data_IF_395347368434
#
_entry.id   IF_395347368434
#
_cell.length_a   1.000
_cell.length_b   1.000
_cell.length_c   1.000
_cell.angle_alpha   90.00
_cell.angle_beta   90.00
_cell.angle_gamma   90.00
#
_symmetry.space_group_name_H-M   'P 1'
#
loop_
_entity.id
_entity.type
_entity.pdbx_description
1 polymer ?
#
# COMPACT_ATOMS: atom_id res chain seq x y z
N UNK A 1 20.24 -15.30 12.51
CA UNK A 1 19.52 -14.63 13.10
C UNK A 1 18.39 -13.98 13.01
N UNK A 2 19.03 -12.60 12.16
CA UNK A 2 18.69 -11.35 12.17
C UNK A 2 17.70 -11.89 11.02
N UNK A 3 17.82 -12.72 9.76
CA UNK A 3 17.45 -12.76 8.77
C UNK A 3 15.12 -13.30 9.40
N UNK A 4 15.82 -14.42 10.11
CA UNK A 4 14.73 -15.00 10.89
C UNK A 4 14.02 -14.17 11.76
N UNK A 5 14.49 -13.27 12.25
CA UNK A 5 13.63 -12.20 13.29
C UNK A 5 13.05 -11.35 12.56
N UNK A 6 13.44 -10.89 11.29
CA UNK A 6 12.78 -10.15 10.36
C UNK A 6 11.83 -10.62 9.74
N UNK A 7 11.70 -12.22 9.58
CA UNK A 7 10.83 -12.71 9.11
C UNK A 7 9.75 -12.82 10.22
N UNK A 8 9.90 -13.47 11.10
CA UNK A 8 9.13 -13.52 12.36
C UNK A 8 8.58 -12.68 12.11
N UNK A 9 9.06 -11.29 12.41
CA UNK A 9 8.00 -9.95 12.80
C UNK A 9 7.13 -9.08 11.80
N UNK A 10 7.39 -9.96 10.79
CA UNK A 10 7.04 -9.57 9.14
C UNK A 10 5.37 -10.37 9.45
N UNK A 11 6.02 -11.51 9.92
CA UNK A 11 4.79 -12.94 9.90
C UNK A 11 3.96 -12.82 10.88
N UNK A 12 4.13 -11.98 11.92
CA UNK A 12 3.32 -11.55 13.36
C UNK A 12 2.87 -10.56 12.59
N UNK A 13 3.33 -9.44 11.77
CA UNK A 13 2.53 -8.27 11.34
C UNK A 13 1.00 -8.58 10.42
N UNK A 14 1.51 -9.56 9.36
CA UNK A 14 0.95 -10.35 8.89
C UNK A 14 -0.81 -10.86 9.79
N UNK A 15 -0.30 -12.01 10.85
CA UNK A 15 -0.84 -12.44 11.59
C UNK A 15 -2.11 -10.93 12.03
N UNK A 16 -1.12 -9.67 13.16
CA UNK A 16 -2.34 -9.21 13.37
C UNK A 16 -3.01 -8.18 12.74
N UNK A 17 -2.53 -7.55 11.39
CA UNK A 17 -3.47 -6.81 10.34
C UNK A 17 -4.18 -7.70 9.59
N UNK A 18 -4.23 -9.02 9.55
CA UNK A 18 -5.14 -9.83 8.78
C UNK A 18 -4.86 -9.46 7.36
N UNK A 19 -3.95 -9.27 6.73
CA UNK A 19 -3.46 -8.68 5.49
C UNK A 19 -2.08 -9.21 5.00
N UNK A 20 -2.09 -9.61 3.97
CA UNK A 20 -1.04 -10.45 3.40
C UNK A 20 0.51 -9.17 3.60
N UNK A 21 -0.05 -7.60 3.20
CA UNK A 21 0.77 -6.71 2.22
C UNK A 21 0.32 -5.76 3.71
N UNK A 22 1.26 -5.77 5.15
CA UNK A 22 0.54 -5.51 6.15
C UNK A 22 1.01 -3.42 5.88
N UNK A 23 1.47 -3.29 5.41
CA UNK A 23 2.52 -2.12 5.23
C UNK A 23 3.45 -1.59 3.49
N UNK A 24 2.46 -0.31 3.15
CA UNK A 24 2.71 0.01 2.03
C UNK A 24 3.20 1.24 1.85
N UNK A 25 3.76 1.98 0.53
CA UNK A 25 4.89 3.32 0.45
C UNK A 25 3.61 3.83 -0.74
N UNK A 26 3.48 5.37 -0.11
CA UNK A 26 3.20 6.25 -1.34
C UNK A 26 3.73 6.94 -2.30
N UNK A 27 3.58 6.41 -3.58
CA UNK A 27 4.58 6.35 -4.19
C UNK A 27 3.90 7.66 -5.22
N UNK A 28 3.12 8.07 -5.26
CA UNK A 28 2.67 9.78 -6.09
C UNK A 28 1.99 10.44 -4.76
N UNK A 29 1.04 12.07 -5.57
CA UNK A 29 1.00 12.84 -4.72
C UNK A 29 -0.75 13.05 -5.05
N UNK A 30 -1.45 12.00 -5.72
CA UNK A 30 -2.53 11.97 -5.72
C UNK A 30 -3.60 11.67 -4.77
N UNK A 31 -3.14 11.71 -3.31
CA UNK A 31 -3.36 11.42 -2.03
C UNK A 31 -3.10 12.56 -1.20
N UNK A 32 -2.45 13.65 -1.78
CA UNK A 32 -2.13 14.95 -1.08
C UNK A 32 -3.95 16.00 -1.14
N UNK A 33 -3.98 16.90 -0.16
CA UNK A 33 -2.75 16.87 1.18
C UNK A 33 -2.76 16.10 2.21
N UNK A 34 -4.14 14.86 2.14
CA UNK A 34 -4.07 13.66 3.05
C UNK A 34 -2.93 13.05 3.25
N UNK A 35 -1.85 12.45 2.05
CA UNK A 35 -1.09 11.57 2.15
C UNK A 35 0.15 12.01 1.24
N UNK A 36 1.86 12.07 1.50
CA UNK A 36 2.56 13.20 0.84
C UNK A 36 3.08 11.34 -0.29
N UNK A 37 4.01 11.41 -1.03
CA UNK A 37 4.89 10.85 -1.61
C UNK A 37 5.66 10.54 -0.18
N UNK A 38 6.46 9.11 -0.62
CA UNK A 38 7.19 8.75 0.53
C UNK A 38 6.39 8.54 2.39
N UNK A 39 5.35 8.63 2.31
CA UNK A 39 4.50 8.01 3.79
C UNK A 39 4.29 6.52 3.19
N UNK A 40 4.83 6.31 4.61
CA UNK A 40 4.37 4.39 4.66
C UNK A 40 3.06 4.58 5.10
N UNK A 41 2.22 3.83 4.96
CA UNK A 41 0.58 3.13 5.51
C UNK A 41 0.96 1.78 6.17
N UNK A 42 0.17 1.88 7.23
CA UNK A 42 0.04 0.52 7.71
C UNK A 42 -1.36 0.52 7.22
N UNK A 43 -1.92 -1.41 7.17
CA UNK A 43 -3.02 -1.49 6.34
C UNK A 43 -3.49 -2.12 7.35
N UNK A 44 -4.86 -2.95 7.97
CA UNK A 44 -5.72 -3.72 8.52
C UNK A 44 -6.49 -4.11 7.73
N UNK A 45 -6.97 -5.45 7.67
CA UNK A 45 -8.38 -5.51 7.09
C UNK A 45 -9.07 -6.30 8.10
N UNK A 46 -10.20 -5.81 8.18
CA UNK A 46 -11.27 -5.85 9.18
C UNK A 46 -12.42 -6.66 8.56
N UNK A 47 -13.45 -7.14 9.43
CA UNK A 47 -14.35 -7.93 9.21
C UNK A 47 -15.39 -6.68 8.77
N UNK A 48 -15.42 -5.34 9.37
CA UNK A 48 -16.38 -4.72 9.13
C UNK A 48 -16.60 -3.75 8.13
N UNK A 49 -17.80 -4.13 7.51
CA UNK A 49 -18.09 -3.01 5.65
C UNK A 49 -17.11 -2.32 5.86
N UNK A 50 -16.80 -1.94 4.19
CA UNK A 50 -16.21 -0.64 3.79
C UNK A 50 -16.99 0.49 3.71
N UNK A 51 -16.16 1.38 4.48
CA UNK A 51 -17.69 2.82 4.37
C UNK A 51 -16.96 4.43 3.51
N UNK A 52 -17.93 4.90 3.21
CA UNK A 52 -17.40 5.98 2.22
C UNK A 52 -16.72 6.62 3.57
N UNK A 53 -15.74 7.41 2.64
CA UNK A 53 -14.27 8.23 3.62
C UNK A 53 -13.26 7.95 3.85
N UNK A 54 -13.31 5.84 3.88
CA UNK A 54 -11.95 5.35 3.94
C UNK A 54 -10.84 5.02 3.29
N UNK A 55 -9.88 5.07 3.81
CA UNK A 55 -8.89 5.53 2.93
C UNK A 55 -8.21 3.72 2.37
N UNK A 56 -8.38 3.21 1.18
CA UNK A 56 -8.12 1.71 0.76
C UNK A 56 -6.79 1.44 -0.25
N UNK A 57 -6.24 0.62 0.00
CA UNK A 57 -5.63 -0.15 -0.78
C UNK A 57 -5.88 -0.86 -1.73
N UNK A 58 -5.67 -1.16 -2.93
CA UNK A 58 -6.73 -1.92 -3.70
C UNK A 58 -5.27 -2.35 -5.28
N UNK A 59 -5.69 -3.42 -5.59
CA UNK A 59 -4.96 -4.32 -6.88
C UNK A 59 -5.90 -4.20 -7.84
N UNK A 60 -5.76 -4.14 -8.99
CA UNK A 60 -6.12 -4.17 -10.12
C UNK A 60 -5.79 -4.89 -11.15
N UNK A 61 -5.77 -5.53 -11.65
CA UNK A 61 -6.07 -6.63 -12.62
C UNK A 61 -5.07 -6.12 -13.48
N UNK A 62 -4.00 -6.41 -14.01
CA UNK A 62 -3.02 -6.30 -15.41
C UNK A 62 -2.41 -4.81 -14.34
N UNK A 63 -2.44 -4.83 -13.63
CA UNK A 63 -1.66 -3.67 -12.96
C UNK A 63 -0.43 -4.60 -11.23
N UNK A 64 0.69 -4.20 -11.78
CA UNK A 64 1.42 -4.76 -10.73
C UNK A 64 1.50 -3.63 -9.37
N UNK A 65 1.02 -2.82 -9.24
CA UNK A 65 1.66 -1.83 -8.61
C UNK A 65 0.17 -1.25 -7.92
N UNK A 66 -0.23 -1.56 -6.09
CA UNK A 66 -1.23 -1.61 -5.61
C UNK A 66 -1.56 0.58 -5.72
N UNK A 67 -2.99 0.77 -5.61
CA UNK A 67 -3.62 2.15 -5.70
C UNK A 67 -4.27 2.45 -4.09
N UNK A 68 -3.25 3.75 -3.98
CA UNK A 68 -3.95 4.06 -2.30
C UNK A 68 -4.90 5.09 -2.69
N UNK A 69 -6.37 5.01 -2.67
CA UNK A 69 -6.93 6.03 -2.46
C UNK A 69 -8.34 6.40 -1.70
N UNK A 70 -9.29 6.98 -1.35
CA UNK A 70 -10.31 7.49 -0.83
C UNK A 70 -11.43 6.75 -1.44
N UNK A 71 -12.56 6.08 -0.59
CA UNK A 71 -14.01 5.74 -0.63
C UNK A 71 -14.33 6.59 -0.77
N UNK A 72 -15.14 7.31 -2.18
CA UNK A 72 -16.33 7.96 -2.60
C UNK A 72 -17.81 7.44 -2.18
N UNK A 73 -17.79 6.35 -2.59
CA UNK A 73 -19.13 5.48 -2.86
C UNK A 73 -19.31 4.27 -2.60
N UNK A 74 -20.10 3.57 -1.81
CA UNK A 74 -20.28 2.32 -1.83
C UNK A 74 -21.94 2.08 -1.77
N UNK A 75 -21.89 0.98 -3.12
CA UNK A 75 -23.57 -0.14 -2.86
C UNK A 75 -23.34 -0.96 -2.32
N UNK A 76 -24.42 -1.37 -1.76
CA UNK A 76 -24.08 -2.83 -1.17
C UNK A 76 -25.78 -3.62 -1.33
N UNK A 77 -25.38 -4.22 -1.69
CA UNK A 77 -26.83 -4.97 -2.48
C UNK A 77 -27.33 -6.08 -1.54
N UNK A 78 -28.29 -5.49 -1.13
CA UNK A 78 -29.37 -6.05 0.17
C UNK A 78 -29.64 -7.77 0.21
N UNK A 79 -29.54 -8.24 -1.17
CA UNK A 79 -29.77 -9.54 -1.81
C UNK A 79 -28.66 -10.52 -2.12
N UNK A 80 -27.65 -9.80 -2.09
CA UNK A 80 -26.61 -10.72 -2.68
C UNK A 80 -25.28 -10.51 -1.60
N UNK A 81 -25.25 -9.73 -1.11
CA UNK A 81 -24.64 -9.16 -0.29
C UNK A 81 -23.28 -8.66 -1.09
N UNK A 82 -23.38 -8.25 -2.08
CA UNK A 82 -22.18 -7.83 -3.13
C UNK A 82 -22.10 -6.34 -2.48
N UNK A 83 -20.49 -6.27 -2.39
CA UNK A 83 -20.21 -4.69 -2.05
C UNK A 83 -19.75 -4.10 -2.77
N UNK A 84 -19.78 -3.06 -3.93
CA UNK A 84 -19.29 -2.37 -5.06
C UNK A 84 -18.48 -1.08 -4.37
N UNK A 85 -17.76 -0.60 -5.02
CA UNK A 85 -16.62 0.52 -4.41
C UNK A 85 -16.20 1.34 -5.68
N UNK A 86 -16.66 2.62 -5.00
CA UNK A 86 -16.02 3.85 -6.05
C UNK A 86 -14.46 4.28 -5.19
N UNK A 87 -13.57 4.36 -5.53
CA UNK A 87 -12.22 5.23 -5.11
C UNK A 87 -12.57 6.80 -5.69
N UNK A 88 -11.31 7.37 -5.21
CA UNK A 88 -11.09 8.78 -5.82
C UNK A 88 -9.65 8.92 -5.44
N UNK A 89 -8.22 9.46 -5.97
CA UNK A 89 -7.74 10.19 -5.14
C UNK A 89 -8.09 11.31 -4.12
N UNK A 90 -7.45 12.18 -3.34
CA UNK A 90 -7.89 13.42 -3.00
C UNK A 90 -7.38 14.49 -3.77
N UNK A 91 -6.58 14.27 -4.31
CA UNK A 91 -6.02 15.66 -5.51
C UNK A 91 -6.32 15.26 -6.77
N UNK A 92 -7.16 14.41 -6.96
CA UNK A 92 -7.51 14.18 -8.50
C UNK A 92 -8.80 14.85 -8.94
N UNK A 93 -9.06 15.21 -9.93
CA UNK A 93 -10.15 15.81 -10.58
C UNK A 93 -11.21 14.74 -10.43
N UNK A 94 -11.30 13.71 -11.30
CA UNK A 94 -11.98 12.65 -11.27
C UNK A 94 -12.31 11.36 -10.77
N UNK A 95 -13.36 10.57 -11.20
CA UNK A 95 -12.86 9.11 -10.34
C UNK A 95 -11.93 8.08 -10.97
N UNK A 96 -11.53 7.01 -10.15
CA UNK A 96 -10.46 6.34 -10.62
C UNK A 96 -11.64 5.66 -11.87
N UNK A 97 -12.54 5.72 -12.28
CA UNK A 97 -13.03 4.10 -12.99
C UNK A 97 -12.32 4.37 -14.13
N UNK A 98 -11.32 4.59 -14.87
CA UNK A 98 -10.09 4.74 -15.91
C UNK A 98 -9.16 4.12 -15.35
N UNK A 99 -8.80 3.60 -13.79
CA UNK A 99 -7.84 3.13 -13.62
C UNK A 99 -7.89 1.56 -13.22
N UNK A 100 -9.58 1.27 -13.34
CA UNK A 100 -9.63 -0.20 -13.19
C UNK A 100 -9.36 -0.75 -14.17
N UNK A 101 -9.48 -2.14 -14.49
CA UNK A 101 -9.30 -3.10 -15.34
C UNK A 101 -10.68 -2.82 -16.30
N UNK A 102 -10.36 -2.99 -17.89
CA UNK A 102 -11.20 -2.58 -18.92
C UNK A 102 -12.41 -3.09 -18.69
N UNK A 103 -13.40 -2.30 -18.66
CA UNK A 103 -15.02 -2.28 -18.34
C UNK A 103 -15.08 -2.60 -17.11
N UNK A 104 -14.45 -2.57 -15.87
CA UNK A 104 -14.99 -2.56 -14.60
C UNK A 104 -14.85 -0.92 -14.40
N UNK A 105 -16.51 -1.10 -13.80
CA UNK A 105 -16.75 0.30 -13.07
C UNK A 105 -16.56 0.28 -11.70
N UNK A 106 -16.51 -0.54 -10.83
CA UNK A 106 -17.23 -0.68 -9.47
C UNK A 106 -15.61 -2.03 -9.09
N UNK A 107 -15.11 -1.34 -7.70
CA UNK A 107 -14.31 -2.15 -7.03
C UNK A 107 -15.36 -3.46 -6.62
N UNK A 108 -14.79 -4.36 -6.19
CA UNK A 108 -15.52 -5.85 -5.68
C UNK A 108 -14.67 -5.39 -4.43
N UNK A 109 -14.73 -6.27 -3.06
CA UNK A 109 -14.14 -6.95 -1.96
C UNK A 109 -13.11 -6.99 -2.04
N UNK A 110 -13.02 -8.43 -3.09
CA UNK A 110 -11.78 -9.15 -3.32
C UNK A 110 -10.58 -8.17 -3.92
N UNK A 111 -10.68 -6.98 -4.33
CA UNK A 111 -10.09 -6.39 -4.67
C UNK A 111 -8.90 -5.62 -3.92
N UNK A 112 -10.07 -5.37 -2.64
CA UNK A 112 -9.36 -4.36 -1.70
C UNK A 112 -8.16 -5.42 -0.90
N UNK A 113 -7.38 -4.76 -0.53
CA UNK A 113 -6.18 -5.69 0.27
C UNK A 113 -5.98 -5.17 1.50
N UNK A 114 -6.21 -4.06 1.74
CA UNK A 114 -6.88 -3.22 3.24
C UNK A 114 -6.97 -2.20 3.58
N UNK A 115 -7.29 -1.41 4.27
CA UNK A 115 -8.10 0.07 5.04
C UNK A 115 -6.35 0.25 6.14
N UNK A 116 -6.24 1.61 5.39
CA UNK A 116 -5.09 2.37 6.26
C UNK A 116 -5.66 2.98 7.46
N UNK A 117 -4.89 2.23 8.93
CA UNK A 117 -5.38 2.56 9.24
C UNK A 117 -4.24 3.60 10.67
N UNK A 118 -3.08 4.05 9.89
CA UNK A 118 -2.12 4.85 10.37
C UNK A 118 -1.03 5.24 9.42
N UNK A 119 -0.37 6.22 9.48
CA UNK A 119 1.09 6.14 8.69
C UNK A 119 2.14 6.51 8.99
N UNK A 120 3.22 6.75 8.69
CA UNK A 120 4.62 7.32 9.11
C UNK A 120 5.56 7.71 7.88
N UNK A 121 5.50 9.27 8.11
CA UNK A 121 5.35 10.36 7.32
C UNK A 121 6.91 10.14 6.42
N UNK A 122 7.23 10.49 5.62
CA UNK A 122 8.63 10.78 4.82
C UNK A 122 9.43 9.40 4.86
N UNK A 123 9.66 8.04 5.86
CA UNK A 123 10.39 6.85 5.79
C UNK A 123 10.62 6.32 4.24
N UNK A 124 9.50 5.96 3.48
CA UNK A 124 8.90 5.67 2.66
C UNK A 124 10.26 5.95 1.16
N UNK A 125 10.87 7.39 1.78
CA UNK A 125 11.26 7.67 0.98
C UNK A 125 12.73 6.98 0.55
N UNK A 126 13.32 6.04 1.44
CA UNK A 126 14.54 5.24 1.95
C UNK A 126 14.17 4.11 0.23
N UNK A 127 13.30 3.86 0.97
CA UNK A 127 12.53 2.60 -0.35
C UNK A 127 12.54 3.11 -1.99
N UNK A 128 12.10 4.14 -2.23
CA UNK A 128 12.07 5.04 -3.39
C UNK A 128 13.13 5.57 -3.70
N UNK A 129 14.07 5.68 -3.06
CA UNK A 129 15.23 6.31 -3.57
C UNK A 129 16.27 4.98 -4.04
N UNK A 130 16.20 4.09 -3.16
CA UNK A 130 16.90 3.10 -3.57
C UNK A 130 16.44 2.03 -4.69
N UNK A 131 15.02 2.02 -4.79
CA UNK A 131 14.19 2.16 -6.10
C UNK A 131 14.61 2.53 -7.38
N UNK A 132 14.46 4.24 -7.33
CA UNK A 132 14.79 4.74 -8.30
C UNK A 132 16.07 5.41 -8.77
N UNK A 133 16.95 5.57 -8.04
CA UNK A 133 18.43 5.69 -7.88
C UNK A 133 19.31 4.05 -7.73
N UNK A 134 19.72 2.97 -8.61
CA UNK A 134 20.25 1.74 -8.60
C UNK A 134 21.46 2.14 -8.40
N UNK A 135 22.23 3.08 -8.63
CA UNK A 135 23.87 3.59 -8.21
C UNK A 135 23.71 3.91 -6.36
N UNK A 136 22.93 4.53 -6.17
CA UNK A 136 22.98 4.67 -4.95
C UNK A 136 22.51 3.20 -4.06
N UNK A 137 21.43 2.65 -4.30
CA UNK A 137 21.51 1.03 -4.13
C UNK A 137 22.98 0.34 -4.07
N UNK A 138 23.54 0.46 -5.39
CA UNK A 138 24.97 -0.85 -5.57
C UNK A 138 26.32 0.21 -4.19
N UNK A 139 25.93 1.38 -4.28
CA UNK A 139 27.27 2.21 -3.12
C UNK A 139 26.55 1.75 -1.84
N UNK A 140 25.47 1.42 -1.64
CA UNK A 140 25.18 1.16 -0.41
C UNK A 140 25.67 -0.18 0.46
N UNK A 141 25.30 -0.69 -0.85
CA UNK A 141 25.39 -2.74 -1.07
C UNK A 141 26.85 -3.09 -1.03
N UNK A 142 27.71 -1.95 -1.56
CA UNK A 142 29.18 -2.03 -1.46
C UNK A 142 29.57 -1.36 -0.74
N UNK A 143 29.44 -0.07 0.13
CA UNK A 143 29.77 -0.41 1.75
C UNK A 143 29.58 -0.75 2.73
N UNK A 144 28.05 -1.46 2.73
CA UNK A 144 27.66 -2.89 3.68
C UNK A 144 28.81 -4.15 3.57
N UNK A 145 29.14 -4.64 1.86
CA UNK A 145 30.11 -5.36 2.16
C UNK A 145 31.58 -5.15 2.30
N UNK A 146 32.07 -3.88 2.43
CA UNK A 146 33.52 -3.61 2.46
C UNK A 146 33.47 -3.76 3.97
N UNK A 147 32.58 -2.97 5.07
CA UNK A 147 31.83 -3.20 6.45
C UNK A 147 32.18 -4.60 6.47
N UNK A 148 31.55 -5.63 6.49
CA UNK A 148 31.71 -6.43 6.65
C UNK A 148 32.96 -7.31 6.37
N UNK A 149 33.90 -7.04 5.16
CA UNK A 149 35.24 -7.71 4.96
C UNK A 149 36.49 -7.37 6.22
N UNK A 150 35.67 -5.72 6.48
CA UNK A 150 36.95 -4.69 7.38
C UNK A 150 36.30 -4.96 8.69
N UNK A 151 35.25 -5.50 9.30
CA UNK A 151 34.73 -6.14 10.02
C UNK A 151 35.68 -7.60 10.54
N UNK A 152 36.89 -7.33 11.33
CA UNK A 152 36.93 -8.35 12.53
C UNK A 152 36.18 -9.23 13.44
N UNK A 153 36.27 -9.78 13.79
CA UNK A 153 35.17 -10.33 14.25
C UNK A 153 35.27 -9.63 15.90
#
# INVERSE_FOLDING_TARGET
MIVTSALIVWKGLTCVTGNESPVVVVLSGSMEPGFKRGDILFLQMNKDPIRVGEIVVFNVDGRDIPIVHRVIKVHERHNTGEIQILTKGDNNGEDDRVLYAHGQLWLEQHHIMGRAVGFLPYVGWVTIIMTEKPIFKYLVIGALGLLIITSKE
#
